data_IF_740158367576
#
_entry.id   IF_740158367576
#
_cell.length_a   1.000
_cell.length_b   1.000
_cell.length_c   1.000
_cell.angle_alpha   90.00
_cell.angle_beta   90.00
_cell.angle_gamma   90.00
#
_symmetry.space_group_name_H-M   'P 1'
#
loop_
_entity.id
_entity.type
_entity.pdbx_description
1 polymer ?
#
# COMPACT_ATOMS: atom_id res chain seq x y z
N UNK A 1 42.29 28.01 18.13
CA UNK A 1 43.41 27.58 18.96
C UNK A 1 43.38 25.84 19.25
N UNK A 2 43.93 24.67 19.06
CA UNK A 2 44.06 23.96 19.66
C UNK A 2 44.96 22.98 21.19
N UNK A 3 44.75 22.41 21.85
CA UNK A 3 43.74 22.25 23.15
C UNK A 3 45.36 22.02 24.16
N UNK A 4 44.50 21.25 25.53
CA UNK A 4 45.23 20.65 26.63
C UNK A 4 44.65 19.43 26.64
N UNK A 5 44.48 18.38 26.18
CA UNK A 5 44.56 17.23 26.17
C UNK A 5 45.48 16.61 28.09
N UNK A 6 44.70 15.55 28.67
CA UNK A 6 44.91 14.38 29.10
C UNK A 6 43.90 12.70 29.45
N UNK A 7 44.91 12.27 28.98
CA UNK A 7 43.98 10.85 28.67
C UNK A 7 44.52 9.53 29.93
N UNK A 8 43.81 9.04 30.53
CA UNK A 8 44.37 7.39 30.84
C UNK A 8 43.38 6.74 30.10
N UNK A 9 43.65 5.58 30.23
CA UNK A 9 43.19 4.27 29.42
C UNK A 9 43.37 3.62 31.03
N UNK A 10 43.10 2.23 30.59
CA UNK A 10 43.03 0.99 31.44
C UNK A 10 41.30 0.62 32.03
N UNK A 11 41.02 -0.60 31.58
CA UNK A 11 41.41 -2.02 30.97
C UNK A 11 40.33 -3.15 31.48
N UNK A 12 40.06 -3.93 30.12
CA UNK A 12 38.96 -5.01 30.30
C UNK A 12 39.53 -6.23 31.55
N UNK A 13 37.98 -6.20 32.08
CA UNK A 13 37.99 -8.27 32.56
C UNK A 13 36.86 -8.51 33.31
N UNK A 14 35.85 -9.58 32.73
CA UNK A 14 35.64 -10.86 32.86
C UNK A 14 34.96 -10.66 34.30
N UNK A 15 33.19 -11.49 33.84
CA UNK A 15 32.02 -12.45 34.79
C UNK A 15 32.09 -12.38 35.74
N UNK A 16 30.44 -12.79 35.99
CA UNK A 16 29.97 -13.30 37.26
C UNK A 16 29.59 -13.73 38.10
N UNK A 17 27.99 -12.93 38.81
CA UNK A 17 27.84 -13.72 39.59
C UNK A 17 27.80 -13.78 40.92
N UNK A 18 27.24 -13.19 41.96
CA UNK A 18 26.57 -13.72 43.42
C UNK A 18 25.76 -12.32 43.89
N UNK A 19 24.71 -12.67 44.78
CA UNK A 19 23.79 -12.48 45.57
C UNK A 19 23.85 -11.88 46.65
N UNK A 20 23.36 -10.33 47.01
CA UNK A 20 23.51 -9.98 48.41
C UNK A 20 24.76 -9.76 49.87
N UNK A 21 24.79 -8.18 49.86
CA UNK A 21 24.99 -7.81 50.94
C UNK A 21 24.26 -6.40 51.23
N UNK A 22 24.01 -6.07 52.04
CA UNK A 22 23.24 -5.11 53.21
C UNK A 22 23.94 -3.36 52.43
N UNK A 23 22.80 -3.06 52.35
CA UNK A 23 22.99 -1.23 52.56
C UNK A 23 22.74 -0.64 53.91
N UNK A 24 24.12 0.28 54.30
CA UNK A 24 23.89 0.80 55.54
C UNK A 24 23.09 2.20 55.17
N UNK A 25 22.30 3.16 55.70
CA UNK A 25 21.85 4.22 55.35
C UNK A 25 22.64 5.46 55.90
N UNK A 26 22.76 6.88 54.99
CA UNK A 26 22.66 8.02 56.54
C UNK A 26 21.46 9.08 55.77
N UNK A 27 20.89 9.66 56.80
CA UNK A 27 20.44 10.26 57.29
C UNK A 27 20.19 11.79 56.16
N UNK A 28 19.15 11.97 56.01
CA UNK A 28 18.21 12.93 56.17
C UNK A 28 16.80 13.05 55.40
N UNK A 29 15.97 12.97 55.91
CA UNK A 29 14.92 13.31 55.86
C UNK A 29 13.44 14.05 56.39
N UNK A 30 12.94 14.78 56.01
CA UNK A 30 12.00 15.52 56.23
C UNK A 30 10.18 14.76 56.60
N UNK A 31 9.53 14.79 57.96
CA UNK A 31 8.22 15.47 57.97
C UNK A 31 7.47 15.27 56.84
N UNK A 32 6.25 14.97 56.83
CA UNK A 32 4.56 15.37 56.77
C UNK A 32 4.23 14.08 56.17
N UNK A 33 3.51 12.75 56.76
CA UNK A 33 2.66 12.09 56.49
C UNK A 33 1.14 12.64 56.00
N UNK A 34 0.96 11.83 54.70
CA UNK A 34 -0.50 11.94 54.72
C UNK A 34 -0.83 10.81 53.21
N UNK A 35 -1.22 10.47 53.44
CA UNK A 35 -1.87 9.24 52.13
C UNK A 35 -1.01 8.50 51.51
N UNK A 36 -0.55 7.12 52.34
CA UNK A 36 -0.38 6.17 52.15
C UNK A 36 -0.75 5.09 53.02
N UNK A 37 -1.79 4.38 53.85
CA UNK A 37 -2.76 3.50 54.63
C UNK A 37 -3.98 3.51 53.98
N UNK A 38 -4.38 3.56 52.84
CA UNK A 38 -5.30 3.13 52.67
C UNK A 38 -5.56 2.42 51.12
N UNK A 39 -4.37 2.12 50.65
CA UNK A 39 -3.88 0.99 50.04
C UNK A 39 -3.34 -0.04 49.68
N UNK A 40 -2.91 -0.44 51.30
CA UNK A 40 -2.30 -1.73 51.61
C UNK A 40 -3.10 -3.04 52.05
N UNK A 41 -4.44 -2.67 52.44
CA UNK A 41 -5.57 -3.44 53.43
C UNK A 41 -6.70 -3.77 52.13
N UNK A 42 -6.27 -3.44 50.87
CA UNK A 42 -7.32 -3.73 49.75
C UNK A 42 -6.71 -4.68 48.95
N UNK A 43 -5.78 -5.52 49.33
CA UNK A 43 -4.97 -6.27 48.05
C UNK A 43 -4.59 -7.75 48.47
N UNK A 44 -5.61 -8.13 49.30
CA UNK A 44 -5.17 -9.38 50.43
C UNK A 44 -6.50 -10.20 50.80
N UNK A 45 -7.66 -9.67 49.54
CA UNK A 45 -8.88 -10.75 49.70
C UNK A 45 -9.55 -11.08 48.21
N UNK A 46 -9.58 -12.52 48.38
CA UNK A 46 -9.38 -12.72 47.00
C UNK A 46 -10.98 -13.26 46.97
N UNK A 47 -11.30 -12.50 45.51
CA UNK A 47 -12.80 -12.69 45.54
C UNK A 47 -13.04 -13.49 44.10
N UNK A 48 -13.44 -14.60 44.38
CA UNK A 48 -13.86 -15.53 43.26
C UNK A 48 -14.97 -15.20 42.82
N UNK A 49 -15.04 -14.25 42.46
CA UNK A 49 -16.86 -13.69 41.67
C UNK A 49 -16.37 -13.54 39.79
N UNK A 50 -17.62 -14.35 39.75
CA UNK A 50 -18.25 -14.65 38.41
C UNK A 50 -18.41 -13.89 37.17
N UNK A 51 -18.23 -12.36 37.70
CA UNK A 51 -18.66 -11.45 37.19
C UNK A 51 -18.14 -10.47 36.34
N UNK A 52 -17.10 -10.88 36.72
CA UNK A 52 -15.54 -10.14 36.05
C UNK A 52 -15.57 -10.97 34.28
N UNK A 53 -15.33 -12.08 34.54
CA UNK A 53 -14.83 -12.80 33.19
C UNK A 53 -16.19 -12.26 32.14
N UNK A 54 -17.38 -11.67 32.22
CA UNK A 54 -18.55 -11.58 31.16
C UNK A 54 -18.55 -10.05 30.75
N UNK A 55 -17.68 -9.48 30.18
CA UNK A 55 -18.13 -8.10 29.59
C UNK A 55 -16.52 -8.15 28.59
N UNK A 56 -16.38 -8.91 27.76
CA UNK A 56 -15.70 -8.35 26.69
C UNK A 56 -17.26 -8.33 25.65
N UNK A 57 -17.91 -7.15 25.64
CA UNK A 57 -18.49 -6.52 24.39
C UNK A 57 -17.48 -7.16 23.22
N UNK A 58 -18.35 -7.93 22.50
CA UNK A 58 -17.39 -8.62 21.37
C UNK A 58 -17.46 -6.95 20.47
N UNK A 59 -16.75 -6.42 20.42
CA UNK A 59 -16.27 -5.10 19.44
C UNK A 59 -16.89 -5.44 18.44
N UNK A 60 -17.56 -5.27 18.13
CA UNK A 60 -18.68 -5.28 16.54
C UNK A 60 -17.56 -4.77 15.47
N UNK A 61 -16.25 -5.70 14.90
CA UNK A 61 -15.55 -5.53 14.02
C UNK A 61 -16.04 -4.46 13.43
N UNK A 62 -15.85 -3.48 12.69
CA UNK A 62 -15.85 -2.36 11.60
C UNK A 62 -15.95 -2.91 10.40
N UNK A 63 -16.77 -2.67 9.39
CA UNK A 63 -16.75 -2.70 8.45
C UNK A 63 -16.35 -2.03 7.32
N UNK A 64 -15.22 -2.88 6.56
CA UNK A 64 -14.50 -2.68 5.03
C UNK A 64 -15.30 -3.06 3.86
N UNK A 65 -14.95 -2.75 2.85
CA UNK A 65 -15.55 -3.16 1.68
C UNK A 65 -14.67 -2.59 0.52
N UNK A 66 -14.12 -3.64 -0.45
CA UNK A 66 -13.45 -4.17 -1.17
C UNK A 66 -14.61 -4.31 -2.71
N UNK A 67 -14.23 -3.34 -3.48
CA UNK A 67 -14.95 -3.54 -5.17
C UNK A 67 -13.63 -4.20 -5.81
N UNK A 68 -13.52 -5.02 -6.35
CA UNK A 68 -12.15 -5.86 -6.43
C UNK A 68 -11.28 -6.52 -6.07
N UNK A 69 -11.91 -7.81 -6.38
CA UNK A 69 -10.97 -9.19 -5.71
C UNK A 69 -10.05 -9.95 -6.61
N UNK A 70 -9.59 -8.80 -7.68
CA UNK A 70 -8.77 -9.91 -8.49
C UNK A 70 -7.26 -9.85 -7.65
N UNK A 71 -6.20 -10.46 -8.85
CA UNK A 71 -4.99 -10.59 -8.39
C UNK A 71 -4.27 -9.12 -6.96
N UNK A 72 -4.73 -8.25 -7.19
CA UNK A 72 -4.01 -7.50 -5.78
C UNK A 72 -5.16 -7.14 -4.67
N UNK A 73 -6.55 -7.45 -5.43
CA UNK A 73 -7.53 -7.02 -3.97
C UNK A 73 -8.10 -7.83 -3.12
N UNK A 74 -7.96 -9.19 -3.36
CA UNK A 74 -8.03 -10.24 -2.82
C UNK A 74 -7.13 -10.42 -1.60
N UNK A 75 -5.65 -9.96 -2.28
CA UNK A 75 -4.35 -10.01 -0.95
C UNK A 75 -4.77 -8.79 -0.24
N UNK A 76 -5.10 -7.59 -0.34
CA UNK A 76 -5.33 -6.45 0.88
C UNK A 76 -6.68 -7.04 1.52
N UNK A 77 -7.55 -7.60 0.66
CA UNK A 77 -8.78 -8.26 1.88
C UNK A 77 -8.27 -8.67 3.18
N UNK A 78 -7.57 -9.99 2.19
CA UNK A 78 -6.97 -11.00 3.38
C UNK A 78 -5.87 -10.05 4.56
N UNK A 79 -5.36 -8.97 4.29
CA UNK A 79 -4.61 -8.98 5.27
C UNK A 79 -5.74 -7.82 6.64
N UNK A 80 -6.91 -7.41 6.22
CA UNK A 80 -8.02 -6.94 7.02
C UNK A 80 -8.59 -8.00 7.50
N UNK A 81 -9.47 -9.12 7.33
CA UNK A 81 -10.24 -9.82 8.05
C UNK A 81 -10.00 -10.43 9.58
N UNK A 82 -8.84 -10.54 9.84
CA UNK A 82 -8.65 -10.80 11.27
C UNK A 82 -8.79 -9.49 12.31
N UNK A 83 -8.69 -8.20 11.76
CA UNK A 83 -8.97 -6.99 12.30
C UNK A 83 -10.51 -6.58 12.25
N UNK A 84 -10.74 -6.80 10.73
CA UNK A 84 -12.24 -6.12 10.41
C UNK A 84 -13.21 -6.82 9.60
N UNK A 85 -14.46 -6.69 9.83
CA UNK A 85 -15.48 -7.71 8.70
C UNK A 85 -14.94 -6.87 7.04
N UNK A 86 -14.74 -8.19 6.23
CA UNK A 86 -14.42 -7.39 5.06
C UNK A 86 -15.54 -7.81 4.05
N UNK A 87 -16.33 -7.47 3.41
CA UNK A 87 -16.84 -7.59 2.34
C UNK A 87 -16.15 -7.32 1.03
N UNK A 88 -16.85 -8.19 -0.20
CA UNK A 88 -16.40 -7.78 -0.96
C UNK A 88 -17.32 -8.12 -2.46
N UNK A 89 -16.99 -7.27 -3.49
CA UNK A 89 -17.29 -7.73 -4.94
C UNK A 89 -16.54 -7.73 -6.04
N UNK A 90 -16.42 -8.42 -7.22
CA UNK A 90 -15.96 -8.66 -8.66
C UNK A 90 -17.01 -8.87 -9.32
N UNK A 91 -17.00 -8.30 -10.34
CA UNK A 91 -17.03 -8.57 -11.97
C UNK A 91 -17.12 -10.03 -12.19
N UNK A 92 -16.11 -10.66 -11.68
CA UNK A 92 -16.06 -12.01 -12.04
C UNK A 92 -16.40 -12.84 -10.86
N UNK A 93 -17.56 -13.25 -10.72
CA UNK A 93 -18.17 -14.24 -9.92
C UNK A 93 -17.98 -15.16 -9.89
N UNK A 94 -16.98 -16.04 -10.65
CA UNK A 94 -16.37 -17.14 -9.98
C UNK A 94 -15.38 -16.91 -8.72
N UNK A 95 -14.91 -16.20 -8.60
CA UNK A 95 -14.53 -15.62 -7.21
C UNK A 95 -14.97 -15.03 -6.02
N UNK A 96 -16.12 -16.03 -6.00
CA UNK A 96 -17.19 -15.76 -4.96
C UNK A 96 -16.92 -16.32 -3.66
N UNK A 97 -16.73 -18.07 -4.23
CA UNK A 97 -16.89 -19.48 -3.41
C UNK A 97 -15.07 -18.96 -2.75
N UNK A 98 -13.99 -18.43 -3.17
CA UNK A 98 -13.03 -18.55 -2.73
C UNK A 98 -12.71 -17.11 -1.87
N UNK A 99 -13.44 -16.24 -2.42
CA UNK A 99 -13.36 -15.27 -1.23
C UNK A 99 -13.77 -15.62 -0.06
N UNK A 100 -15.08 -16.46 -0.19
CA UNK A 100 -15.86 -16.59 1.63
C UNK A 100 -15.22 -17.61 2.40
N UNK A 101 -14.35 -18.40 1.53
CA UNK A 101 -14.04 -19.22 2.62
C UNK A 101 -12.37 -18.80 3.00
N UNK A 102 -12.19 -17.20 2.32
CA UNK A 102 -11.20 -16.54 2.92
C UNK A 102 -11.26 -15.47 3.86
N UNK A 103 -12.95 -15.94 4.37
CA UNK A 103 -13.16 -14.68 5.34
C UNK A 103 -13.63 -13.34 4.81
N UNK A 104 -13.84 -13.27 3.47
CA UNK A 104 -14.30 -11.95 2.85
C UNK A 104 -15.70 -12.34 2.27
N UNK A 105 -17.04 -11.67 2.73
CA UNK A 105 -18.29 -11.89 2.37
C UNK A 105 -18.32 -11.33 1.32
N UNK A 106 -18.93 -11.93 0.35
CA UNK A 106 -19.51 -11.55 -0.68
C UNK A 106 -20.79 -10.91 -0.74
N UNK A 107 -20.56 -9.79 -1.23
CA UNK A 107 -21.87 -8.65 -1.63
C UNK A 107 -21.90 -9.32 -3.43
N UNK A 108 -23.17 -8.59 -3.49
CA UNK A 108 -23.96 -9.18 -4.88
C UNK A 108 -23.81 -7.74 -6.03
N UNK A 109 -23.59 -6.56 -5.20
CA UNK A 109 -22.77 -5.79 -6.32
C UNK A 109 -22.27 -4.25 -5.37
N UNK A 110 -21.67 -3.36 -6.34
CA UNK A 110 -21.00 -2.02 -6.09
C UNK A 110 -22.16 -1.61 -4.60
N UNK A 111 -23.15 -1.32 -5.03
CA UNK A 111 -24.12 -0.35 -4.46
C UNK A 111 -25.13 -1.17 -3.31
N UNK A 112 -24.75 -2.37 -3.11
CA UNK A 112 -25.46 -3.19 -2.03
C UNK A 112 -23.89 -3.21 -0.79
N UNK A 113 -22.61 -3.05 -0.77
CA UNK A 113 -21.58 -2.33 -0.38
C UNK A 113 -21.85 -1.55 0.57
N UNK A 114 -22.27 -0.36 -0.57
CA UNK A 114 -22.40 1.19 0.33
C UNK A 114 -23.16 0.97 1.54
N UNK A 115 -24.30 -0.10 1.36
CA UNK A 115 -25.24 -0.39 2.42
C UNK A 115 -24.52 -0.99 3.85
N UNK A 116 -23.78 -1.41 3.81
CA UNK A 116 -22.81 -1.94 5.52
C UNK A 116 -21.67 -1.39 5.31
N UNK A 117 -20.47 -1.03 4.18
CA UNK A 117 -19.49 -0.32 4.89
C UNK A 117 -19.23 0.91 4.69
N UNK A 118 -18.61 1.45 5.49
CA UNK A 118 -18.20 3.12 4.96
C UNK A 118 -16.76 3.25 4.35
N UNK A 119 -16.18 3.01 4.53
CA UNK A 119 -15.09 2.70 3.94
C UNK A 119 -14.27 1.35 3.14
N UNK A 120 -14.46 2.24 1.79
CA UNK A 120 -14.65 1.04 0.58
C UNK A 120 -13.42 1.21 -0.22
N UNK A 121 -13.05 0.07 -0.52
CA UNK A 121 -11.36 -0.05 -1.45
C UNK A 121 -11.72 -0.61 -2.74
N UNK A 122 -11.56 0.11 -3.56
CA UNK A 122 -11.62 0.07 -5.46
C UNK A 122 -10.69 0.06 -6.01
N UNK A 123 -9.96 -1.69 -6.40
CA UNK A 123 -9.32 -2.44 -6.62
C UNK A 123 -9.34 -2.55 -8.38
N UNK A 124 -9.21 -1.93 -9.18
CA UNK A 124 -10.22 -2.17 -10.40
C UNK A 124 -8.84 -1.79 -11.96
N UNK A 125 -8.76 -2.86 -12.75
CA UNK A 125 -8.22 -2.62 -13.92
C UNK A 125 -7.39 -1.63 -14.86
N UNK A 126 -9.05 -0.81 -14.72
CA UNK A 126 -8.96 0.55 -15.90
C UNK A 126 -10.23 1.62 -15.22
N UNK A 127 -10.03 2.52 -16.26
CA UNK A 127 -10.55 3.89 -15.58
C UNK A 127 -12.26 4.02 -16.07
N UNK A 128 -12.51 2.75 -16.97
CA UNK A 128 -13.87 2.76 -17.60
C UNK A 128 -14.69 1.52 -16.39
N UNK A 129 -13.65 0.47 -15.38
CA UNK A 129 -13.98 -0.47 -14.52
C UNK A 129 -14.04 0.97 -13.12
N UNK A 130 -13.40 1.83 -13.07
CA UNK A 130 -13.64 2.33 -11.93
C UNK A 130 -14.85 3.52 -11.70
N UNK A 131 -14.99 3.97 -13.21
CA UNK A 131 -16.30 4.91 -13.46
C UNK A 131 -17.47 3.76 -13.75
N UNK A 132 -17.56 2.67 -13.97
CA UNK A 132 -19.21 2.11 -13.79
C UNK A 132 -19.03 1.07 -12.04
N UNK A 133 -17.94 0.75 -11.53
CA UNK A 133 -17.76 0.68 -10.08
C UNK A 133 -19.00 1.86 -9.27
N UNK A 134 -18.48 2.88 -9.57
CA UNK A 134 -19.12 4.17 -8.71
C UNK A 134 -20.31 4.63 -9.45
N UNK A 135 -20.44 4.88 -10.97
CA UNK A 135 -21.58 5.14 -11.33
C UNK A 135 -22.32 4.15 -12.29
N UNK A 136 -21.92 3.16 -12.27
CA UNK A 136 -22.52 2.03 -12.97
C UNK A 136 -24.11 2.17 -13.09
N UNK A 137 -25.17 1.40 -12.79
CA UNK A 137 -26.73 0.95 -12.70
C UNK A 137 -26.23 0.12 -11.60
N UNK A 138 -25.51 -0.22 -10.99
CA UNK A 138 -25.39 -1.22 -10.23
C UNK A 138 -24.54 -0.34 -9.20
N UNK A 139 -23.75 0.73 -9.58
CA UNK A 139 -22.93 1.54 -8.77
C UNK A 139 -22.49 1.70 -7.46
N UNK A 140 -21.68 2.05 -6.69
CA UNK A 140 -21.74 2.83 -5.55
C UNK A 140 -22.37 4.07 -5.35
N UNK A 141 -22.86 4.52 -6.11
CA UNK A 141 -23.76 6.07 -5.64
C UNK A 141 -25.06 6.03 -5.49
N UNK A 142 -25.85 4.86 -6.24
CA UNK A 142 -27.00 4.67 -6.17
C UNK A 142 -27.70 4.09 -4.71
N UNK A 143 -26.84 3.79 -3.82
CA UNK A 143 -27.00 3.40 -2.37
C UNK A 143 -26.19 4.01 -1.67
N UNK A 144 -25.37 5.53 -1.69
CA UNK A 144 -25.32 5.95 -0.65
C UNK A 144 -26.15 6.77 -0.27
N UNK A 145 -26.24 6.41 1.00
CA UNK A 145 -27.29 7.36 1.64
C UNK A 145 -26.67 8.21 3.09
N UNK A 146 -25.66 7.76 3.33
CA UNK A 146 -24.99 8.48 4.73
C UNK A 146 -23.41 8.47 4.48
N UNK A 147 -22.78 8.96 5.29
CA UNK A 147 -20.85 9.50 4.90
C UNK A 147 -20.41 8.10 4.65
N UNK A 148 -19.74 7.94 3.25
CA UNK A 148 -18.83 7.30 2.68
C UNK A 148 -17.80 7.70 2.55
N UNK A 149 -16.39 6.60 2.25
CA UNK A 149 -15.53 7.18 1.55
C UNK A 149 -14.96 6.04 0.66
N UNK A 150 -14.65 6.86 -0.35
CA UNK A 150 -13.98 5.71 -1.33
C UNK A 150 -12.62 6.06 -1.36
N UNK A 151 -12.02 4.92 -1.70
CA UNK A 151 -10.35 4.83 -1.71
C UNK A 151 -9.91 3.89 -3.01
N UNK A 152 -9.34 4.67 -4.06
CA UNK A 152 -9.46 4.62 -5.17
C UNK A 152 -7.69 3.55 -5.52
N UNK A 153 -8.25 2.36 -5.06
CA UNK A 153 -6.37 2.09 -5.47
C UNK A 153 -5.84 1.52 -6.83
N UNK A 154 -6.83 1.72 -7.54
CA UNK A 154 -6.13 1.58 -9.34
C UNK A 154 -5.40 2.38 -9.72
N UNK A 155 -4.60 1.85 -10.49
CA UNK A 155 -3.76 2.97 -11.47
C UNK A 155 -4.37 3.71 -12.47
N UNK A 156 -4.73 4.97 -12.57
CA UNK A 156 -5.63 5.91 -13.32
C UNK A 156 -4.87 6.88 -13.71
N UNK A 157 -5.64 7.48 -14.66
CA UNK A 157 -4.88 9.00 -15.06
C UNK A 157 -4.79 10.04 -13.98
N UNK A 158 -4.20 10.72 -13.44
CA UNK A 158 -3.78 11.85 -12.69
C UNK A 158 -5.07 13.21 -13.30
N UNK A 159 -5.56 13.25 -14.24
CA UNK A 159 -6.61 13.76 -14.96
C UNK A 159 -7.55 12.96 -14.53
N UNK A 160 -8.07 12.30 -15.01
CA UNK A 160 -9.36 11.70 -14.26
C UNK A 160 -9.28 11.10 -13.37
N UNK A 161 -8.56 11.40 -11.89
CA UNK A 161 -8.48 11.40 -10.61
C UNK A 161 -9.12 12.37 -10.32
N UNK A 162 -8.89 13.77 -10.99
CA UNK A 162 -8.95 14.98 -10.65
C UNK A 162 -10.46 15.45 -11.06
N UNK A 163 -11.14 14.82 -12.36
CA UNK A 163 -11.98 14.92 -12.64
C UNK A 163 -13.44 14.34 -12.23
N UNK A 164 -12.72 13.14 -11.32
CA UNK A 164 -13.80 12.40 -10.72
C UNK A 164 -14.14 12.63 -9.27
N UNK A 165 -13.29 13.54 -8.82
CA UNK A 165 -12.92 14.34 -7.36
C UNK A 165 -14.10 15.03 -7.81
N UNK A 166 -14.07 16.18 -8.70
CA UNK A 166 -15.29 17.25 -9.04
C UNK A 166 -16.36 16.38 -9.32
N UNK A 167 -16.88 15.14 -10.00
CA UNK A 167 -18.09 14.93 -9.96
C UNK A 167 -18.27 14.32 -8.67
N UNK A 168 -17.74 13.96 -7.90
CA UNK A 168 -18.36 13.27 -6.52
C UNK A 168 -18.42 14.49 -5.79
N UNK A 169 -18.06 15.40 -5.48
CA UNK A 169 -17.96 16.32 -4.99
C UNK A 169 -19.73 16.99 -4.46
N UNK A 170 -20.17 16.65 -5.60
CA UNK A 170 -21.29 17.23 -5.91
C UNK A 170 -22.15 16.34 -4.98
N UNK A 171 -21.92 15.15 -3.76
CA UNK A 171 -22.77 14.68 -3.00
C UNK A 171 -21.98 15.06 -1.62
N UNK A 172 -22.56 15.57 -0.75
CA UNK A 172 -21.78 16.23 0.82
C UNK A 172 -21.44 14.56 1.56
N UNK A 173 -22.36 12.90 1.25
CA UNK A 173 -21.81 12.37 2.23
C UNK A 173 -20.14 11.31 1.14
N UNK A 174 -19.51 11.95 0.69
CA UNK A 174 -18.82 11.12 -0.31
C UNK A 174 -17.08 12.07 -0.20
N UNK A 175 -16.60 11.05 1.17
CA UNK A 175 -15.07 11.85 0.89
C UNK A 175 -14.27 10.66 0.02
N UNK A 176 -12.96 10.80 -0.81
CA UNK A 176 -12.49 10.30 -1.78
C UNK A 176 -10.86 10.36 -1.09
N UNK A 177 -10.22 9.44 -1.64
CA UNK A 177 -9.10 9.13 -1.42
C UNK A 177 -8.38 8.18 -2.43
N UNK A 178 -7.55 9.00 -2.91
CA UNK A 178 -6.34 8.45 -4.16
C UNK A 178 -5.09 8.09 -3.54
N UNK A 179 -5.49 6.72 -3.62
CA UNK A 179 -4.14 5.98 -2.87
C UNK A 179 -4.12 4.58 -3.65
N UNK A 180 -3.13 4.85 -4.81
CA UNK A 180 -2.33 3.73 -5.91
C UNK A 180 -1.39 3.28 -4.80
N UNK A 181 -1.32 1.94 -5.77
CA UNK A 181 -0.22 0.93 -4.54
C UNK A 181 0.95 0.76 -5.52
N UNK A 182 1.96 0.53 -4.83
CA UNK A 182 3.49 0.21 -5.33
C UNK A 182 4.17 -1.08 -4.91
N UNK A 183 5.27 -1.62 -5.46
CA UNK A 183 5.53 -2.66 -4.72
C UNK A 183 5.14 -4.46 -5.27
N UNK A 184 3.92 -4.17 -5.41
CA UNK A 184 3.29 -5.52 -6.22
C UNK A 184 3.18 -6.46 -5.39
N UNK A 185 2.84 -7.99 -6.00
CA UNK A 185 2.02 -8.83 -5.21
C UNK A 185 2.49 -9.55 -3.81
N UNK A 186 3.72 -9.70 -3.69
CA UNK A 186 4.26 -9.93 -2.79
C UNK A 186 4.39 -9.26 -1.50
N UNK A 187 4.46 -7.69 -1.82
CA UNK A 187 4.10 -7.17 -0.80
C UNK A 187 2.72 -7.00 -0.34
N UNK A 188 1.53 -6.95 -0.91
CA UNK A 188 0.16 -7.52 -1.17
C UNK A 188 0.22 -7.91 0.10
N UNK A 189 0.78 -9.45 -0.51
CA UNK A 189 0.83 -10.73 0.71
C UNK A 189 0.83 -10.43 1.98
N UNK A 190 2.26 -9.64 2.32
CA UNK A 190 2.73 -9.52 3.49
C UNK A 190 2.08 -8.09 4.38
N UNK A 191 1.54 -7.58 3.73
CA UNK A 191 0.84 -5.63 4.21
C UNK A 191 1.97 -5.15 4.05
N UNK A 192 2.85 -5.19 2.71
CA UNK A 192 4.13 -4.00 2.85
C UNK A 192 3.95 -2.91 1.84
N UNK A 193 2.82 -2.99 1.56
CA UNK A 193 2.67 -2.15 0.23
C UNK A 193 3.19 -0.91 0.11
N UNK A 194 3.80 -0.18 -0.61
CA UNK A 194 4.01 1.69 -0.18
C UNK A 194 2.47 2.16 -1.04
N UNK A 195 1.96 2.76 -0.45
CA UNK A 195 0.31 3.49 -0.70
C UNK A 195 1.30 5.30 -1.27
N UNK A 196 0.68 5.59 -2.56
CA UNK A 196 1.01 6.93 -2.77
C UNK A 196 -0.11 8.04 -2.97
N UNK A 197 -0.51 8.39 -1.38
CA UNK A 197 -1.55 9.00 -1.25
C UNK A 197 -1.89 10.84 -1.56
N UNK A 198 -2.71 11.12 -2.25
CA UNK A 198 -3.22 12.32 -2.78
C UNK A 198 -4.63 12.12 -2.29
N UNK A 199 -4.89 13.48 -1.41
CA UNK A 199 -6.20 13.61 -0.95
C UNK A 199 -6.34 15.16 0.04
N UNK A 200 -7.13 14.86 1.11
CA UNK A 200 -7.20 15.03 1.98
C UNK A 200 -6.38 14.65 3.47
N UNK A 201 -5.72 15.43 4.24
CA UNK A 201 -4.65 15.06 5.11
C UNK A 201 -5.14 14.36 5.88
N UNK A 202 -6.23 15.02 6.50
CA UNK A 202 -7.09 14.49 8.11
C UNK A 202 -7.86 13.23 7.90
N UNK A 203 -8.26 12.88 6.56
CA UNK A 203 -9.27 11.95 6.22
C UNK A 203 -7.78 10.52 5.92
N UNK A 204 -6.83 11.09 5.17
CA UNK A 204 -5.68 9.97 5.35
C UNK A 204 -5.14 9.87 7.23
N UNK A 205 -5.07 10.57 7.56
CA UNK A 205 -4.93 10.45 9.12
C UNK A 205 -5.68 9.63 9.84
N UNK A 206 -7.30 9.61 9.78
CA UNK A 206 -8.01 9.09 9.99
C UNK A 206 -7.93 7.34 9.77
N UNK A 207 -8.06 7.32 8.44
CA UNK A 207 -7.67 5.61 7.12
C UNK A 207 -6.35 5.39 7.96
N UNK A 208 -5.42 6.02 8.15
CA UNK A 208 -4.09 5.07 8.69
C UNK A 208 -3.91 3.94 9.52
N UNK A 209 -4.61 3.78 10.55
CA UNK A 209 -4.88 2.49 11.11
C UNK A 209 -5.20 1.67 10.65
N UNK A 210 -6.25 1.52 9.06
CA UNK A 210 -6.79 0.86 8.26
C UNK A 210 -5.79 0.58 7.80
N UNK A 211 -5.30 1.36 7.07
CA UNK A 211 -4.10 1.22 5.65
C UNK A 211 -2.91 0.76 6.82
N UNK A 212 -2.44 1.21 7.74
CA UNK A 212 -1.07 -0.08 8.10
C UNK A 212 -1.33 -1.28 7.82
N UNK A 213 -2.61 -1.67 7.69
CA UNK A 213 -2.77 -3.60 7.42
C UNK A 213 -2.20 -4.33 6.45
N UNK A 214 -2.14 -3.32 4.85
CA UNK A 214 -1.87 -3.68 3.58
C UNK A 214 -0.90 -3.00 3.37
N UNK A 215 -0.05 -1.69 4.12
CA UNK A 215 0.88 -1.02 3.98
C UNK A 215 1.75 -0.73 4.88
N UNK A 216 3.02 -1.03 4.86
CA UNK A 216 3.79 -0.31 5.67
C UNK A 216 4.63 0.64 4.97
N UNK A 217 4.56 1.35 4.21
CA UNK A 217 4.64 2.83 3.81
C UNK A 217 3.72 3.58 3.22
N UNK A 218 3.32 4.96 4.02
CA UNK A 218 1.92 5.42 3.36
C UNK A 218 2.25 6.74 3.17
N UNK A 219 2.94 7.20 2.22
CA UNK A 219 3.72 8.65 1.58
C UNK A 219 1.94 9.65 1.32
N UNK A 220 1.97 10.49 2.02
CA UNK A 220 1.26 12.00 1.62
C UNK A 220 2.07 12.18 0.78
N UNK A 221 0.98 13.13 -0.74
CA UNK A 221 1.82 13.60 -1.94
C UNK A 221 1.21 14.94 -1.93
N UNK A 222 0.48 15.15 -1.27
CA UNK A 222 -0.70 16.42 -1.07
C UNK A 222 -1.93 16.48 -1.69
N UNK A 223 -2.45 17.32 -2.87
CA UNK A 223 -3.92 16.59 -3.29
C UNK A 223 -4.47 16.09 -4.18
N UNK A 224 -5.77 16.13 -4.13
CA UNK A 224 -6.44 14.63 -5.09
C UNK A 224 -5.63 14.66 -6.49
N UNK A 225 -5.28 13.63 -6.62
CA UNK A 225 -4.51 12.64 -8.00
C UNK A 225 -3.09 13.05 -8.17
N UNK A 226 -2.18 13.81 -6.94
CA UNK A 226 -0.64 13.52 -6.55
C UNK A 226 0.02 11.99 -6.50
N UNK A 227 -1.03 11.37 -5.92
CA UNK A 227 -0.90 9.88 -5.68
C UNK A 227 -0.84 9.09 -6.88
N UNK A 228 -1.93 9.26 -7.79
CA UNK A 228 -1.37 8.77 -9.38
C UNK A 228 -0.64 10.05 -9.95
N UNK A 229 -0.19 11.09 -9.96
CA UNK A 229 0.95 11.29 -10.39
C UNK A 229 2.57 10.50 -9.89
N UNK A 230 2.52 10.43 -8.92
CA UNK A 230 3.92 9.75 -7.95
C UNK A 230 3.59 7.76 -8.55
N UNK A 231 2.55 7.55 -8.53
CA UNK A 231 2.54 6.45 -9.41
C UNK A 231 2.92 5.98 -11.00
N UNK A 232 2.70 6.99 -11.30
CA UNK A 232 3.05 7.17 -13.20
C UNK A 232 4.18 7.50 -13.27
N UNK A 233 4.55 8.49 -12.24
CA UNK A 233 6.18 8.49 -12.72
C UNK A 233 7.33 6.99 -12.15
N UNK A 234 6.79 6.83 -11.02
CA UNK A 234 7.06 5.38 -10.58
C UNK A 234 7.40 3.84 -11.73
N UNK A 235 6.20 3.92 -11.83
CA UNK A 235 5.57 3.06 -13.16
C UNK A 235 6.79 3.07 -14.07
N UNK A 236 6.60 4.76 -15.07
CA UNK A 236 7.61 5.02 -15.86
C UNK A 236 9.68 4.54 -15.67
N UNK A 237 9.68 4.94 -14.84
CA UNK A 237 10.69 4.73 -14.04
C UNK A 237 11.04 2.83 -13.83
N UNK A 238 10.08 2.25 -13.66
CA UNK A 238 9.93 0.56 -12.93
C UNK A 238 10.42 0.32 -14.60
N UNK A 239 9.64 0.66 -16.01
CA UNK A 239 9.75 0.48 -17.21
C UNK A 239 11.52 0.76 -17.76
N UNK A 240 11.49 1.56 -17.57
CA UNK A 240 12.60 2.36 -17.92
C UNK A 240 14.02 1.59 -17.32
N UNK A 241 13.99 1.35 -16.12
CA UNK A 241 15.02 0.55 -15.66
C UNK A 241 15.35 -0.89 -16.00
N UNK A 242 13.83 -1.48 -16.43
CA UNK A 242 14.34 -2.71 -16.86
C UNK A 242 14.14 -3.28 -17.82
N UNK A 243 14.39 -1.86 -18.82
CA UNK A 243 14.38 -2.00 -20.53
C UNK A 243 15.74 -1.88 -20.43
N UNK A 244 16.16 -1.20 -19.85
CA UNK A 244 17.57 -0.54 -19.91
C UNK A 244 18.61 -1.96 -19.18
N UNK A 245 18.24 -2.29 -18.19
CA UNK A 245 19.25 -3.43 -17.29
C UNK A 245 18.73 -4.41 -17.96
N UNK A 246 18.00 -4.86 -19.05
CA UNK A 246 17.83 -6.05 -19.71
C UNK A 246 18.48 -5.56 -21.09
N UNK A 247 18.65 -4.75 -22.28
CA UNK A 247 19.57 -4.14 -23.23
C UNK A 247 21.08 -4.32 -22.82
N UNK A 248 20.98 -3.81 -20.95
CA UNK A 248 22.75 -3.89 -21.04
C UNK A 248 23.07 -5.66 -20.77
N UNK A 249 22.49 -6.00 -19.88
CA UNK A 249 22.62 -7.68 -19.74
C UNK A 249 23.07 -8.25 -20.79
N UNK A 250 22.08 -7.84 -21.62
CA UNK A 250 21.87 -8.86 -23.46
C UNK A 250 23.27 -8.81 -23.98
N UNK A 251 23.67 -7.36 -23.53
CA UNK A 251 25.01 -6.76 -24.38
C UNK A 251 25.99 -7.67 -23.79
N UNK A 252 26.27 -7.29 -22.40
CA UNK A 252 27.61 -7.79 -21.50
C UNK A 252 27.79 -9.56 -22.01
N UNK A 253 26.61 -9.87 -21.55
CA UNK A 253 26.33 -11.22 -22.41
C UNK A 253 26.78 -11.89 -23.77
N UNK A 254 26.64 -11.19 -24.29
CA UNK A 254 27.12 -10.95 -25.92
C UNK A 254 28.84 -10.79 -26.19
N UNK A 255 29.08 -10.08 -25.13
CA UNK A 255 30.33 -9.43 -25.24
C UNK A 255 31.35 -10.72 -24.09
N UNK A 256 30.67 -11.89 -23.87
CA UNK A 256 31.46 -12.63 -23.15
C UNK A 256 31.63 -12.97 -21.58
N UNK A 257 30.37 -11.73 -21.13
CA UNK A 257 30.29 -12.07 -19.16
C UNK A 257 29.66 -12.61 -18.88
N UNK A 258 29.61 -13.69 -18.02
CA UNK A 258 28.34 -13.85 -17.53
C UNK A 258 27.04 -13.04 -16.98
N UNK A 259 26.27 -13.53 -17.30
CA UNK A 259 25.00 -12.60 -17.27
C UNK A 259 24.73 -12.53 -15.54
N UNK A 260 24.09 -13.39 -14.57
CA UNK A 260 24.20 -13.37 -13.17
C UNK A 260 25.17 -13.04 -12.56
N UNK A 261 26.53 -12.99 -12.83
CA UNK A 261 27.78 -12.82 -12.02
C UNK A 261 27.86 -10.68 -12.97
N UNK A 262 27.73 -10.76 -13.63
CA UNK A 262 27.87 -9.01 -13.74
C UNK A 262 26.62 -8.67 -13.01
N UNK A 263 25.01 -9.02 -13.43
CA UNK A 263 23.87 -8.46 -12.56
C UNK A 263 23.98 -8.38 -11.28
N UNK A 264 24.75 -9.39 -10.25
CA UNK A 264 25.29 -9.16 -8.94
C UNK A 264 26.46 -8.26 -8.83
N UNK A 265 27.33 -8.21 -9.40
CA UNK A 265 28.53 -6.78 -9.40
C UNK A 265 27.89 -5.94 -9.89
N UNK A 266 26.63 -5.55 -10.79
CA UNK A 266 26.05 -4.12 -11.19
C UNK A 266 25.05 -4.16 -9.75
N UNK A 267 24.45 -4.80 -9.14
CA UNK A 267 23.81 -4.10 -8.16
C UNK A 267 24.70 -3.58 -6.94
N UNK A 268 25.70 -3.60 -6.78
CA UNK A 268 26.47 -3.48 -5.67
C UNK A 268 27.00 -2.06 -6.26
N UNK A 269 26.99 -1.44 -7.56
CA UNK A 269 27.58 -0.56 -8.54
C UNK A 269 26.61 0.87 -8.48
N UNK A 270 26.87 1.92 -8.78
CA UNK A 270 25.71 3.01 -9.76
C UNK A 270 24.58 2.62 -10.90
N UNK A 271 24.70 1.68 -10.79
CA UNK A 271 23.92 0.47 -12.23
C UNK A 271 22.46 0.03 -11.34
N UNK A 272 22.48 0.09 -10.14
CA UNK A 272 21.79 -0.65 -9.38
C UNK A 272 20.41 0.27 -8.91
N UNK A 273 19.51 -0.70 -9.33
CA UNK A 273 17.80 -0.60 -9.43
C UNK A 273 16.98 -1.67 -9.20
N UNK A 274 15.74 -0.79 -8.66
CA UNK A 274 14.97 -1.71 -8.32
C UNK A 274 14.26 -3.17 -9.24
N UNK A 275 14.20 -2.94 -10.43
CA UNK A 275 14.06 -3.65 -11.67
C UNK A 275 15.07 -4.98 -11.92
N UNK A 276 16.06 -4.43 -11.46
CA UNK A 276 17.31 -5.71 -11.84
C UNK A 276 17.10 -6.69 -10.08
N UNK A 277 17.68 -5.91 -9.11
CA UNK A 277 17.46 -6.44 -7.70
C UNK A 277 16.08 -7.63 -7.76
N UNK A 278 15.14 -7.00 -8.00
CA UNK A 278 13.64 -7.88 -8.12
C UNK A 278 13.40 -8.79 -9.05
N UNK A 279 14.36 -9.29 -9.90
CA UNK A 279 14.21 -9.77 -11.11
C UNK A 279 13.08 -9.77 -11.77
N UNK A 280 12.81 -7.78 -11.82
CA UNK A 280 11.57 -8.06 -12.40
C UNK A 280 11.15 -8.45 -14.24
N UNK A 281 12.54 -8.60 -14.57
CA UNK A 281 12.30 -9.06 -16.02
C UNK A 281 11.91 -10.90 -16.16
N UNK A 282 11.69 -11.30 -15.09
CA UNK A 282 11.01 -13.03 -14.91
C UNK A 282 9.45 -12.84 -14.67
N UNK A 283 8.99 -11.92 -14.75
CA UNK A 283 7.50 -11.61 -14.19
C UNK A 283 7.24 -11.13 -16.07
N UNK A 284 5.83 -11.44 -16.16
CA UNK A 284 5.21 -11.04 -17.08
C UNK A 284 5.20 -9.23 -17.87
N UNK A 285 5.41 -8.46 -17.08
CA UNK A 285 5.35 -7.29 -17.14
C UNK A 285 3.63 -7.03 -17.69
N UNK A 286 2.74 -7.52 -17.04
CA UNK A 286 1.41 -7.61 -16.91
C UNK A 286 1.03 -6.00 -17.82
N UNK A 287 1.39 -5.12 -16.48
CA UNK A 287 0.78 -3.72 -17.07
C UNK A 287 1.65 -3.29 -17.51
N UNK A 288 2.25 -3.39 -17.98
CA UNK A 288 3.93 -2.48 -18.50
C UNK A 288 3.48 -1.54 -19.82
N UNK A 289 2.56 -1.70 -20.78
CA UNK A 289 2.47 -1.01 -21.72
C UNK A 289 0.93 -0.14 -21.67
N UNK A 290 -0.06 -0.96 -20.90
CA UNK A 290 -0.82 0.54 -20.23
C UNK A 290 -0.26 1.40 -19.05
N UNK A 291 0.53 0.97 -18.58
CA UNK A 291 1.46 1.77 -17.62
C UNK A 291 2.18 2.94 -18.32
N UNK A 292 2.59 2.57 -19.55
CA UNK A 292 3.31 3.56 -20.26
C UNK A 292 2.54 4.42 -20.85
N UNK A 293 1.62 3.87 -21.63
CA UNK A 293 0.01 4.40 -22.19
C UNK A 293 -0.19 5.20 -21.87
N UNK A 294 -0.31 5.64 -20.02
CA UNK A 294 -0.99 6.61 -19.15
C UNK A 294 0.03 7.47 -19.15
N UNK A 295 1.03 7.16 -18.84
CA UNK A 295 2.59 8.41 -18.35
C UNK A 295 2.22 9.04 -20.08
N UNK A 296 2.34 8.51 -21.28
CA UNK A 296 2.54 8.86 -22.36
C UNK A 296 1.13 9.96 -22.95
N UNK A 297 -0.22 9.10 -22.05
CA UNK A 297 -1.56 10.39 -22.90
C UNK A 297 -1.08 11.20 -21.64
N UNK A 298 -0.57 11.20 -20.49
CA UNK A 298 -1.01 13.42 -19.66
C UNK A 298 0.46 13.75 -19.94
N UNK A 299 1.67 13.38 -20.42
CA UNK A 299 2.52 14.14 -21.38
C UNK A 299 1.82 14.88 -22.25
N UNK A 300 1.35 14.09 -23.19
CA UNK A 300 1.14 15.07 -24.52
C UNK A 300 -0.29 15.69 -23.99
N UNK A 301 -0.83 15.63 -23.09
CA UNK A 301 -2.05 16.43 -22.30
C UNK A 301 -1.18 18.02 -22.12
N UNK A 302 -0.31 17.66 -21.57
CA UNK A 302 0.78 18.83 -20.69
C UNK A 302 1.38 19.43 -22.11
N UNK A 303 1.44 18.78 -23.10
CA UNK A 303 2.77 19.25 -24.56
C UNK A 303 3.94 19.07 -23.66
N UNK A 304 4.56 17.75 -22.95
CA UNK A 304 5.20 17.55 -22.43
C UNK A 304 6.32 16.88 -23.06
N UNK A 305 7.87 17.08 -23.27
CA UNK A 305 8.40 16.00 -24.34
C UNK A 305 8.70 14.79 -23.64
N UNK A 306 8.59 13.37 -24.17
CA UNK A 306 9.41 12.32 -22.86
C UNK A 306 9.63 11.49 -24.28
N UNK A 307 10.82 11.93 -24.92
CA UNK A 307 11.29 10.65 -25.87
C UNK A 307 11.16 9.55 -25.69
N UNK A 308 12.04 9.84 -24.32
CA UNK A 308 12.70 8.32 -23.63
C UNK A 308 11.32 7.48 -23.34
N UNK A 309 10.51 7.52 -22.53
CA UNK A 309 8.75 7.14 -22.69
C UNK A 309 8.82 6.66 -23.78
N UNK A 310 8.64 7.16 -24.62
CA UNK A 310 8.44 6.74 -26.22
C UNK A 310 8.60 5.82 -26.69
N UNK A 311 10.56 5.33 -26.23
CA UNK A 311 10.95 4.14 -26.36
C UNK A 311 11.24 3.09 -25.42
N UNK A 312 10.82 3.08 -24.34
CA UNK A 312 10.45 2.35 -23.38
C UNK A 312 9.58 1.61 -23.63
N UNK A 313 7.82 2.30 -24.48
CA UNK A 313 7.19 1.80 -24.49
C UNK A 313 7.18 0.90 -25.57
N UNK A 314 7.83 1.22 -26.94
CA UNK A 314 8.12 0.61 -27.98
C UNK A 314 8.92 -1.23 -27.52
N UNK A 315 10.31 -0.27 -26.59
CA UNK A 315 10.58 -1.72 -25.90
C UNK A 315 10.24 -2.71 -25.50
N UNK A 316 9.40 -2.50 -24.91
CA UNK A 316 8.41 -3.42 -23.83
C UNK A 316 7.57 -4.17 -25.27
N UNK A 317 6.69 -3.76 -26.06
CA UNK A 317 6.29 -4.54 -26.90
C UNK A 317 7.29 -5.42 -27.72
N UNK A 318 8.44 -5.48 -28.23
CA UNK A 318 9.08 -6.00 -28.75
C UNK A 318 9.68 -7.11 -27.43
N UNK A 319 9.80 -6.90 -26.17
CA UNK A 319 9.95 -7.57 -24.93
C UNK A 319 9.30 -8.41 -25.12
N UNK A 320 7.50 -8.27 -25.09
CA UNK A 320 6.59 -8.88 -25.12
C UNK A 320 6.40 -9.80 -26.08
N UNK A 321 6.78 -9.86 -27.17
CA UNK A 321 6.78 -10.36 -28.23
C UNK A 321 7.48 -11.78 -28.50
N UNK A 322 8.47 -11.10 -28.13
CA UNK A 322 9.96 -12.07 -27.73
C UNK A 322 9.75 -13.30 -27.02
N UNK A 323 8.67 -12.93 -25.77
CA UNK A 323 8.73 -13.55 -24.62
C UNK A 323 7.38 -14.27 -25.07
N UNK A 324 6.44 -14.56 -26.20
CA UNK A 324 4.85 -14.93 -26.46
C UNK A 324 4.16 -14.49 -25.09
N UNK A 325 4.47 -13.46 -24.65
CA UNK A 325 3.43 -12.65 -23.68
C UNK A 325 2.57 -12.02 -24.24
N UNK A 326 1.27 -11.84 -23.48
CA UNK A 326 0.16 -11.09 -23.74
C UNK A 326 0.67 -9.47 -23.63
N UNK A 327 -0.62 -8.65 -23.86
CA UNK A 327 -0.63 -7.63 -24.05
C UNK A 327 -1.06 -7.22 -22.68
N UNK A 328 -1.16 -5.77 -22.34
CA UNK A 328 -1.62 -4.93 -21.28
C UNK A 328 -3.23 -5.41 -21.25
N UNK A 329 -3.58 -5.73 -20.11
CA UNK A 329 -5.08 -5.78 -19.90
C UNK A 329 -5.26 -4.22 -20.21
N UNK A 330 -6.91 -3.96 -20.90
CA UNK A 330 -7.63 -2.63 -20.74
C UNK A 330 -6.85 -1.54 -21.16
N UNK A 331 -5.37 -1.89 -22.19
CA UNK A 331 -4.69 -0.82 -23.40
C UNK A 331 -5.38 0.00 -23.86
N UNK A 332 -6.82 -0.62 -24.54
CA UNK A 332 -7.60 -0.11 -25.60
C UNK A 332 -8.55 1.45 -24.84
N UNK A 333 -8.30 1.74 -23.59
CA UNK A 333 -8.74 2.86 -22.99
C UNK A 333 -7.71 3.77 -23.60
N UNK A 334 -6.84 3.13 -23.80
CA UNK A 334 -5.80 4.60 -24.04
C UNK A 334 -4.88 4.92 -25.77
N UNK A 335 -6.03 4.16 -26.82
CA UNK A 335 -5.69 4.45 -27.87
C UNK A 335 -6.15 5.99 -28.63
N UNK A 336 -5.67 6.52 -29.39
CA UNK A 336 -5.20 8.04 -29.75
C UNK A 336 -7.12 7.48 -30.53
N UNK A 337 -7.79 8.86 -30.47
CA UNK A 337 -8.81 8.93 -31.45
C UNK A 337 -8.47 8.80 -32.83
N UNK A 338 -8.88 7.45 -33.89
CA UNK A 338 -8.16 7.66 -35.18
C UNK A 338 -8.60 9.03 -35.92
#
# INVERSE_FOLDING_TARGET
MVPITCRRSWGALSSIDSRVRSWVAPKDFKCIEFSVVVCFVLNNIGSSSPIYKQRERAMTKENIGFVGLGRMGMRMALRLVDSFSVFGTDKNSSLKNSSETNGVTWADDSRSLVAICRHIFIVAGSESDVTEIIFGERGLIGGIDSETTIIVCATVRPSYMRALAERLSQNEYIKLLDCPIARGEMAADSGDLLLFVGGDRQLLDSLTPILNHIGSDIEFLGPIGSGQVAKAVNNYLLWACLTASMEGLDFGERMGVDRERMRAALEKSSGANWAMSTRADDRPALWAEKDMALFLSEADRLRFSTPIAGQVREAIKLFKLDRHLDRSPDLEEFQFPG
#
